data_IF_342123922229
#
_entry.id   IF_342123922229
#
_cell.length_a   1.000
_cell.length_b   1.000
_cell.length_c   1.000
_cell.angle_alpha   90.00
_cell.angle_beta   90.00
_cell.angle_gamma   90.00
#
_symmetry.space_group_name_H-M   'P 1'
#
loop_
_entity.id
_entity.type
_entity.pdbx_description
1 polymer ?
#
# COMPACT_ATOMS: atom_id res chain seq x y z
N UNK A 1 -24.44 5.80 42.21
CA UNK A 1 -24.02 4.26 42.55
C UNK A 1 -22.68 3.91 41.50
N UNK A 2 -21.46 3.58 42.49
CA UNK A 2 -20.31 3.12 41.61
C UNK A 2 -20.44 1.82 42.12
N UNK A 3 -20.18 1.36 40.48
CA UNK A 3 -19.89 -0.55 40.99
C UNK A 3 -18.74 -0.37 41.06
N UNK A 4 -18.05 -1.10 42.18
CA UNK A 4 -16.40 -1.36 42.35
C UNK A 4 -16.20 -2.38 41.85
N UNK A 5 -14.96 -1.95 41.34
CA UNK A 5 -14.23 -3.29 40.58
C UNK A 5 -13.27 -3.39 41.53
N UNK A 6 -13.76 -4.00 42.39
CA UNK A 6 -12.81 -4.69 43.61
C UNK A 6 -12.76 -6.39 43.79
N UNK A 7 -11.86 -6.55 41.88
CA UNK A 7 -11.68 -7.80 41.60
C UNK A 7 -9.76 -7.67 41.95
N UNK A 8 -9.58 -8.50 43.66
CA UNK A 8 -8.24 -8.75 43.68
C UNK A 8 -7.02 -9.47 42.58
N UNK A 9 -6.47 -9.19 42.49
CA UNK A 9 -4.94 -9.75 41.30
C UNK A 9 -4.91 -10.53 41.68
N UNK A 10 -5.20 -12.03 42.07
CA UNK A 10 -4.64 -13.29 42.80
C UNK A 10 -5.86 -13.59 42.14
N UNK A 11 -6.37 -14.20 41.13
CA UNK A 11 -7.02 -15.27 40.25
C UNK A 11 -6.07 -15.75 39.25
N UNK A 12 -6.33 -16.97 38.73
CA UNK A 12 -6.02 -17.57 37.76
C UNK A 12 -3.74 -16.57 37.15
N UNK A 13 -3.44 -17.67 37.48
CA UNK A 13 -1.77 -17.79 37.71
C UNK A 13 -0.96 -17.44 35.89
N UNK A 14 -1.85 -16.98 35.28
CA UNK A 14 -1.37 -16.35 33.97
C UNK A 14 -1.01 -15.34 33.93
N UNK A 15 -0.28 -15.50 33.13
CA UNK A 15 0.94 -13.93 32.90
C UNK A 15 0.15 -13.15 31.12
N UNK A 16 -0.10 -12.25 30.91
CA UNK A 16 -0.25 -11.53 29.94
C UNK A 16 0.40 -11.78 29.03
N UNK A 17 0.70 -12.06 27.86
CA UNK A 17 2.03 -12.11 27.10
C UNK A 17 1.80 -11.12 25.62
N UNK A 18 3.32 -10.95 25.11
CA UNK A 18 3.22 -9.90 24.14
C UNK A 18 2.38 -10.60 22.91
N UNK A 19 2.30 -12.00 22.78
CA UNK A 19 1.04 -12.77 21.84
C UNK A 19 -0.35 -12.10 21.76
N UNK A 20 -0.52 -12.07 23.58
CA UNK A 20 -1.82 -11.30 23.82
C UNK A 20 -2.11 -10.35 23.13
N UNK A 21 -1.38 -9.55 23.33
CA UNK A 21 -1.26 -7.73 22.98
C UNK A 21 -1.05 -7.88 21.33
N UNK A 22 -0.29 -8.91 20.50
CA UNK A 22 -1.21 -8.84 19.24
C UNK A 22 -2.45 -9.06 18.74
N UNK A 23 -2.61 -10.02 20.08
CA UNK A 23 -4.24 -10.95 19.44
C UNK A 23 -5.16 -9.78 19.91
N UNK A 24 -5.24 -9.00 20.81
CA UNK A 24 -5.94 -7.86 21.24
C UNK A 24 -5.99 -6.90 20.25
N UNK A 25 -4.95 -6.15 19.61
CA UNK A 25 -4.83 -5.21 18.75
C UNK A 25 -4.89 -6.00 17.26
N UNK A 26 -4.92 -7.14 17.15
CA UNK A 26 -5.10 -7.15 15.34
C UNK A 26 -6.89 -7.25 15.69
N UNK A 27 -7.79 -8.06 16.67
CA UNK A 27 -9.34 -7.90 17.22
C UNK A 27 -9.31 -6.96 17.31
N UNK A 28 -8.85 -5.72 18.17
CA UNK A 28 -9.25 -4.13 17.68
C UNK A 28 -9.49 -3.73 16.33
N UNK A 29 -8.38 -4.04 15.46
CA UNK A 29 -8.80 -3.55 13.67
C UNK A 29 -9.71 -4.43 12.77
N UNK A 30 -9.85 -5.84 13.54
CA UNK A 30 -11.33 -6.80 12.26
C UNK A 30 -12.21 -6.44 12.82
N UNK A 31 -12.42 -5.71 14.09
CA UNK A 31 -13.80 -5.91 14.73
C UNK A 31 -14.33 -7.11 15.60
N UNK A 32 -13.94 -8.09 15.47
CA UNK A 32 -14.61 -9.26 16.12
C UNK A 32 -13.69 -10.71 14.81
N UNK A 33 -13.53 -11.53 15.58
CA UNK A 33 -13.01 -12.88 14.83
C UNK A 33 -13.07 -13.96 15.76
N UNK A 34 -13.61 -15.19 14.90
CA UNK A 34 -13.45 -16.89 15.59
C UNK A 34 -12.29 -17.27 15.71
N UNK A 35 -12.34 -18.50 16.90
CA UNK A 35 -11.23 -18.82 17.03
C UNK A 35 -10.31 -19.79 15.77
N UNK A 36 -11.12 -20.07 14.67
CA UNK A 36 -10.05 -20.28 13.75
C UNK A 36 -9.34 -19.25 13.06
N UNK A 37 -9.98 -17.88 13.14
CA UNK A 37 -9.23 -17.15 12.43
C UNK A 37 -8.15 -16.32 13.08
N UNK A 38 -7.93 -16.40 14.41
CA UNK A 38 -7.04 -16.31 15.06
C UNK A 38 -5.92 -17.38 15.30
N UNK A 39 -5.82 -18.57 14.88
CA UNK A 39 -5.41 -19.51 14.79
C UNK A 39 -4.97 -19.45 13.45
N UNK A 40 -5.65 -19.23 12.46
CA UNK A 40 -4.59 -18.95 11.07
C UNK A 40 -3.87 -17.58 10.87
N UNK A 41 -4.62 -16.45 11.81
CA UNK A 41 -3.60 -15.29 11.46
C UNK A 41 -2.36 -15.77 12.15
N UNK A 42 -2.15 -16.44 13.14
CA UNK A 42 -0.95 -16.24 14.13
C UNK A 42 -0.29 -17.61 14.37
N UNK A 43 -0.78 -18.57 13.14
CA UNK A 43 0.35 -19.80 12.89
C UNK A 43 0.16 -20.48 13.99
N UNK A 44 -0.80 -20.82 14.98
CA UNK A 44 -0.65 -21.51 16.30
C UNK A 44 -1.72 -22.85 16.41
N UNK A 45 -1.40 -23.69 16.97
CA UNK A 45 -2.53 -24.55 17.35
C UNK A 45 -3.94 -24.23 17.63
N UNK A 46 -5.39 -24.79 17.09
CA UNK A 46 -6.52 -24.55 17.73
C UNK A 46 -6.73 -24.13 19.19
N UNK A 47 -5.83 -25.33 19.87
CA UNK A 47 -5.94 -25.43 21.42
C UNK A 47 -5.19 -24.53 22.04
N UNK A 48 -4.31 -23.96 21.49
CA UNK A 48 -3.33 -22.67 22.03
C UNK A 48 -4.40 -21.33 21.64
N UNK A 49 -5.02 -21.08 20.56
CA UNK A 49 -5.88 -20.42 19.99
C UNK A 49 -6.53 -19.95 20.83
N UNK A 50 -7.75 -21.16 21.10
CA UNK A 50 -8.70 -21.12 22.69
C UNK A 50 -7.99 -20.41 23.79
N UNK A 51 -7.19 -21.17 24.28
CA UNK A 51 -6.89 -21.00 25.86
C UNK A 51 -6.51 -19.43 25.99
N UNK A 52 -5.68 -18.96 24.55
CA UNK A 52 -5.42 -17.36 24.77
C UNK A 52 -6.69 -16.33 24.88
N UNK A 53 -7.44 -16.74 23.96
CA UNK A 53 -8.48 -16.10 23.86
C UNK A 53 -9.60 -16.48 25.33
N UNK A 54 -9.63 -17.30 25.87
CA UNK A 54 -10.19 -17.79 26.94
C UNK A 54 -9.88 -16.87 28.55
N UNK A 55 -8.11 -17.08 28.27
CA UNK A 55 -7.59 -16.50 29.41
C UNK A 55 -7.94 -14.52 29.30
N UNK A 56 -7.73 -14.18 27.95
CA UNK A 56 -8.11 -12.39 27.76
C UNK A 56 -9.62 -12.35 28.05
N UNK A 57 -10.45 -13.18 27.52
CA UNK A 57 -12.12 -13.17 28.45
C UNK A 57 -12.07 -13.04 29.62
N UNK A 58 -11.63 -14.35 30.37
CA UNK A 58 -11.43 -14.09 31.76
C UNK A 58 -10.70 -12.59 32.51
N UNK A 59 -9.64 -12.48 32.11
CA UNK A 59 -9.55 -11.19 32.04
C UNK A 59 -9.91 -9.91 31.68
N UNK A 60 -11.25 -9.74 31.14
CA UNK A 60 -12.25 -8.56 31.01
C UNK A 60 -11.51 -8.11 29.84
N UNK A 61 -10.50 -8.74 28.50
CA UNK A 61 -10.12 -7.62 27.53
C UNK A 61 -10.33 -8.05 26.07
N UNK A 62 -11.08 -9.41 26.26
CA UNK A 62 -11.74 -9.65 25.00
C UNK A 62 -13.36 -10.09 25.59
N UNK A 63 -14.38 -9.53 24.98
CA UNK A 63 -15.92 -10.04 24.88
C UNK A 63 -16.02 -11.40 24.07
N UNK A 64 -16.65 -12.14 24.58
CA UNK A 64 -17.22 -13.22 23.82
C UNK A 64 -18.72 -13.16 23.28
N UNK A 65 -19.04 -13.41 21.91
CA UNK A 65 -20.13 -13.31 21.64
C UNK A 65 -20.74 -14.82 21.52
N UNK A 66 -21.86 -15.26 22.24
CA UNK A 66 -22.29 -16.96 21.92
C UNK A 66 -23.45 -16.98 20.96
N UNK A 67 -24.14 -15.87 20.99
CA UNK A 67 -25.95 -15.86 20.21
C UNK A 67 -25.37 -15.27 18.97
N UNK A 68 -24.57 -15.57 18.56
CA UNK A 68 -24.13 -15.36 16.53
C UNK A 68 -24.62 -16.51 15.59
N UNK A 69 -25.22 -16.77 14.66
CA UNK A 69 -25.23 -17.94 13.78
C UNK A 69 -23.57 -18.73 13.68
N UNK A 70 -23.72 -19.71 14.15
CA UNK A 70 -22.32 -20.93 14.61
C UNK A 70 -21.34 -20.56 14.93
N UNK A 71 -20.47 -20.50 15.35
CA UNK A 71 -18.79 -20.46 16.70
C UNK A 71 -19.48 -19.10 17.36
N UNK A 72 -19.18 -18.48 18.15
CA UNK A 72 -19.34 -17.50 19.22
C UNK A 72 -18.01 -16.42 18.57
N UNK A 73 -17.91 -15.36 18.86
CA UNK A 73 -17.39 -14.46 18.01
C UNK A 73 -16.49 -13.97 19.44
N UNK A 74 -15.25 -13.72 18.85
CA UNK A 74 -14.42 -12.61 19.92
C UNK A 74 -14.34 -11.55 19.51
N UNK A 75 -14.38 -10.10 20.54
CA UNK A 75 -13.67 -8.91 20.41
C UNK A 75 -12.82 -8.13 21.16
N UNK A 76 -12.22 -7.25 21.13
CA UNK A 76 -11.52 -6.46 22.04
C UNK A 76 -12.12 -5.59 22.40
N UNK A 77 -12.60 -5.72 23.80
CA UNK A 77 -12.89 -4.95 25.01
C UNK A 77 -12.71 -3.23 25.20
N UNK A 78 -13.04 -2.44 25.64
CA UNK A 78 -12.27 -1.27 25.44
C UNK A 78 -10.88 -1.40 26.90
N UNK A 79 -10.94 -1.98 27.47
CA UNK A 79 -9.63 -2.34 28.17
C UNK A 79 -8.15 -3.10 27.34
N UNK A 80 -8.92 -3.95 27.01
CA UNK A 80 -8.09 -4.97 25.48
C UNK A 80 -7.68 -4.09 24.53
N UNK A 81 -8.51 -2.98 24.03
CA UNK A 81 -7.97 -1.83 23.25
C UNK A 81 -6.65 -0.81 24.12
N UNK A 82 -6.89 -0.80 24.98
CA UNK A 82 -5.92 0.42 25.94
C UNK A 82 -4.63 -0.67 26.13
N UNK A 83 -4.92 -1.82 26.54
CA UNK A 83 -3.41 -3.18 26.33
C UNK A 83 -2.52 -3.02 25.18
N UNK A 84 -3.25 -2.94 23.81
CA UNK A 84 -2.96 -2.68 22.78
C UNK A 84 -2.81 -1.25 22.01
N UNK A 85 -2.50 -0.28 22.81
CA UNK A 85 -2.50 0.76 22.80
C UNK A 85 -3.31 1.71 21.25
N UNK A 86 -4.53 0.96 21.28
CA UNK A 86 -5.45 1.21 20.12
C UNK A 86 -6.52 2.68 20.38
N UNK A 87 -6.11 3.83 20.13
CA UNK A 87 -7.33 4.74 19.68
C UNK A 87 -8.87 4.51 19.04
N UNK A 88 -9.19 3.11 18.91
CA UNK A 88 -10.38 2.82 18.34
C UNK A 88 -11.53 2.59 19.50
N UNK A 89 -12.63 2.86 19.17
CA UNK A 89 -14.18 2.36 20.07
C UNK A 89 -13.92 1.20 20.19
N UNK A 90 -14.70 0.79 20.85
CA UNK A 90 -14.95 -0.67 21.13
C UNK A 90 -16.05 -0.67 19.45
N UNK A 91 -15.64 -2.49 19.48
CA UNK A 91 -16.53 -2.97 18.28
C UNK A 91 -18.13 -3.07 18.82
N UNK A 92 -18.96 -3.46 18.13
CA UNK A 92 -20.22 -4.26 18.39
C UNK A 92 -20.30 -5.23 17.36
N UNK A 93 -21.27 -6.24 17.76
CA UNK A 93 -21.68 -7.44 16.52
C UNK A 93 -23.44 -7.12 16.22
N UNK A 94 -23.16 -6.82 15.11
CA UNK A 94 -24.39 -6.92 14.06
C UNK A 94 -25.20 -7.93 13.43
N UNK A 95 -25.87 -8.52 13.83
CA UNK A 95 -26.28 -9.84 12.86
C UNK A 95 -26.65 -9.75 11.14
N UNK A 96 -26.99 -8.59 11.23
CA UNK A 96 -27.24 -7.91 9.29
C UNK A 96 -25.22 -7.69 8.83
N UNK A 97 -24.42 -7.95 9.78
CA UNK A 97 -23.16 -7.36 9.10
C UNK A 97 -22.33 -8.42 9.47
N UNK A 98 -22.74 -9.71 10.30
CA UNK A 98 -21.65 -10.70 11.19
C UNK A 98 -21.01 -10.95 9.98
N UNK A 99 -22.04 -11.79 8.79
CA UNK A 99 -21.32 -12.26 7.69
C UNK A 99 -20.14 -12.12 6.81
N UNK A 100 -20.48 -10.56 6.29
CA UNK A 100 -19.25 -9.60 6.13
C UNK A 100 -18.14 -9.41 6.69
N UNK A 101 -18.01 -9.20 7.89
CA UNK A 101 -17.54 -8.76 9.17
C UNK A 101 -16.45 -9.94 9.12
N UNK A 102 -16.86 -11.37 9.52
CA UNK A 102 -16.13 -12.08 9.51
C UNK A 102 -15.47 -12.53 8.32
N UNK A 103 -16.23 -12.72 6.76
CA UNK A 103 -15.23 -12.76 5.81
C UNK A 103 -14.18 -11.69 5.33
N UNK A 104 -14.31 -10.45 5.68
CA UNK A 104 -13.17 -9.45 6.36
C UNK A 104 -12.46 -10.16 6.96
N UNK A 105 -12.59 -10.34 8.07
CA UNK A 105 -11.73 -11.11 9.24
C UNK A 105 -10.45 -12.31 8.78
N UNK A 106 -11.17 -13.31 7.46
CA UNK A 106 -10.72 -14.09 6.79
C UNK A 106 -9.24 -13.09 5.69
N UNK A 107 -10.11 -12.36 5.00
CA UNK A 107 -9.15 -11.06 3.98
C UNK A 107 -8.00 -10.73 4.93
N UNK A 108 -8.04 -10.15 6.17
CA UNK A 108 -6.96 -9.92 6.84
C UNK A 108 -6.69 -10.83 7.50
N UNK A 109 -6.69 -11.87 8.01
CA UNK A 109 -6.16 -12.97 8.81
C UNK A 109 -4.61 -13.73 7.80
N UNK A 110 -5.09 -13.79 6.25
CA UNK A 110 -4.54 -14.08 5.32
C UNK A 110 -3.83 -12.89 4.39
N UNK A 111 -3.75 -12.14 4.28
CA UNK A 111 -2.86 -10.87 3.97
C UNK A 111 -1.64 -10.90 5.29
N UNK A 112 -2.04 -10.87 6.53
CA UNK A 112 -0.84 -10.67 7.91
C UNK A 112 -0.27 -12.24 8.39
N UNK A 113 -1.14 -12.92 7.80
CA UNK A 113 -0.80 -14.36 8.01
C UNK A 113 1.03 -14.21 8.52
N UNK A 114 1.75 -14.04 7.30
CA UNK A 114 3.14 -14.36 7.45
C UNK A 114 4.10 -12.71 7.96
N UNK A 115 3.14 -12.10 8.23
CA UNK A 115 3.61 -10.53 9.17
C UNK A 115 5.19 -9.85 9.29
N UNK A 116 4.96 -9.88 7.35
CA UNK A 116 6.26 -9.09 7.06
C UNK A 116 6.51 -8.58 5.89
N UNK A 117 5.26 -7.91 5.19
CA UNK A 117 5.46 -7.18 4.15
C UNK A 117 4.23 -6.24 3.28
N UNK A 118 3.22 -6.08 4.22
CA UNK A 118 2.12 -5.04 4.04
C UNK A 118 1.46 -4.64 5.38
N UNK A 119 1.38 -3.02 5.49
CA UNK A 119 0.57 -2.76 5.67
C UNK A 119 -0.71 -2.88 5.69
N UNK A 120 -1.54 -3.41 6.09
CA UNK A 120 -3.31 -3.48 6.07
C UNK A 120 -3.77 -2.33 7.18
N UNK A 121 -4.65 -1.60 6.25
CA UNK A 121 -5.50 -0.92 7.02
C UNK A 121 -6.94 -1.29 6.74
N UNK A 122 -7.68 -1.55 8.08
CA UNK A 122 -9.26 -2.01 7.82
C UNK A 122 -10.02 -0.78 7.83
N UNK A 123 -11.72 -0.56 7.72
CA UNK A 123 -12.50 0.23 7.81
C UNK A 123 -12.35 0.79 8.83
N UNK A 124 -11.83 0.56 10.03
CA UNK A 124 -11.90 0.78 11.22
C UNK A 124 -10.80 2.43 11.29
N UNK A 125 -9.66 1.61 10.87
CA UNK A 125 -8.78 2.33 11.26
C UNK A 125 -8.25 3.86 9.69
N UNK A 126 -9.05 2.81 8.53
CA UNK A 126 -9.71 4.09 7.79
C UNK A 126 -10.03 5.55 8.42
N UNK A 127 -11.25 5.13 8.94
CA UNK A 127 -12.10 6.14 9.59
C UNK A 127 -11.55 6.70 10.20
N UNK A 128 -10.56 5.84 11.26
CA UNK A 128 -9.99 6.63 12.49
C UNK A 128 -8.73 7.83 11.68
N UNK A 129 -8.40 7.16 10.73
CA UNK A 129 -7.31 8.29 9.78
C UNK A 129 -7.74 9.18 8.97
N UNK A 130 -9.34 9.18 8.79
CA UNK A 130 -9.82 10.32 8.15
C UNK A 130 -10.41 11.28 8.41
N UNK A 131 -10.79 10.72 10.06
CA UNK A 131 -10.85 12.12 11.24
C UNK A 131 -9.88 12.48 11.03
N UNK A 132 -8.40 12.63 11.07
CA UNK A 132 -7.28 13.14 11.55
C UNK A 132 -7.84 14.43 10.01
N UNK A 133 -7.05 15.64 10.69
CA UNK A 133 -7.18 16.70 9.65
C UNK A 133 -5.96 16.27 8.72
N UNK A 134 -4.91 16.16 9.48
CA UNK A 134 -3.64 15.64 8.36
C UNK A 134 -3.59 13.90 7.74
N UNK A 135 -4.41 13.40 8.31
CA UNK A 135 -4.64 11.56 7.99
C UNK A 135 -5.21 11.32 6.71
N UNK A 136 -4.04 10.19 6.28
CA UNK A 136 -3.98 9.64 4.67
C UNK A 136 -5.69 9.48 4.46
N UNK A 137 -5.89 9.45 3.05
CA UNK A 137 -7.40 9.62 2.39
C UNK A 137 -7.25 8.12 1.74
N UNK A 138 -8.34 7.28 1.50
CA UNK A 138 -8.95 5.87 1.15
C UNK A 138 -9.64 6.06 0.08
N UNK A 139 -10.67 7.59 0.52
CA UNK A 139 -11.94 7.72 -0.45
C UNK A 139 -11.71 8.10 -1.31
N UNK A 140 -11.81 7.07 -2.62
CA UNK A 140 -12.65 7.95 -3.77
C UNK A 140 -14.21 8.58 -3.64
N UNK A 141 -14.20 9.52 -4.10
CA UNK A 141 -15.60 10.05 -4.66
C UNK A 141 -16.26 9.63 -5.78
N UNK A 142 -17.50 8.86 -4.80
CA UNK A 142 -18.84 8.26 -5.94
C UNK A 142 -19.84 8.50 -6.04
N UNK A 143 -20.12 8.57 -7.15
CA UNK A 143 -21.54 9.37 -7.08
C UNK A 143 -23.13 8.36 -7.52
N UNK A 144 -23.54 8.26 -6.80
CA UNK A 144 -24.28 7.20 -7.00
C UNK A 144 -25.78 7.84 -6.90
N UNK A 145 -26.77 7.05 -8.47
CA UNK A 145 -27.97 7.62 -9.20
C UNK A 145 -28.88 7.72 -7.71
N UNK A 146 -29.20 8.54 -7.85
CA UNK A 146 -30.20 9.00 -6.96
C UNK A 146 -30.11 9.35 -5.37
N UNK A 147 -28.55 9.55 -4.84
CA UNK A 147 -28.25 10.21 -4.02
C UNK A 147 -28.23 11.72 -4.87
N UNK A 148 -28.51 12.53 -4.56
CA UNK A 148 -28.40 14.47 -4.34
C UNK A 148 -26.63 14.60 -4.28
N UNK A 149 -26.22 13.87 -3.01
CA UNK A 149 -24.47 14.30 -2.67
C UNK A 149 -24.09 13.28 -3.26
N UNK A 150 -22.77 13.17 -3.75
CA UNK A 150 -21.40 12.72 -3.97
C UNK A 150 -21.01 12.11 -2.49
N UNK A 151 -20.56 10.85 -2.33
CA UNK A 151 -20.54 10.56 -0.99
C UNK A 151 -19.61 10.13 -1.19
N UNK A 152 -17.86 10.16 -0.40
CA UNK A 152 -16.70 9.19 0.01
C UNK A 152 -16.95 8.12 -0.45
N UNK A 153 -16.29 7.11 -0.56
CA UNK A 153 -16.56 5.43 -0.37
C UNK A 153 -15.36 5.14 0.42
N UNK A 154 -15.81 3.99 1.01
CA UNK A 154 -14.55 3.32 1.83
C UNK A 154 -14.23 2.39 1.53
N UNK A 155 -13.07 1.82 1.08
CA UNK A 155 -12.66 0.43 1.05
C UNK A 155 -13.23 -0.43 2.23
N UNK A 156 -13.38 -1.68 2.08
CA UNK A 156 -13.05 -3.05 2.81
C UNK A 156 -12.04 -2.77 3.75
N UNK A 157 -11.31 -3.14 2.70
CA UNK A 157 -9.61 -3.27 3.26
C UNK A 157 -8.94 -2.10 2.07
N UNK A 158 -7.69 -1.75 3.23
CA UNK A 158 -6.33 -1.12 1.95
C UNK A 158 -4.96 -2.05 2.09
N UNK A 159 -4.72 -2.38 1.24
CA UNK A 159 -3.18 -2.86 1.53
C UNK A 159 -2.65 -1.65 0.61
N UNK A 160 -2.02 -1.13 1.81
CA UNK A 160 -0.62 -0.13 1.38
C UNK A 160 0.84 -0.24 1.40
N UNK A 161 0.94 0.04 0.03
CA UNK A 161 2.66 -1.12 -0.96
C UNK A 161 3.35 0.55 -0.92
N UNK A 162 4.49 -0.08 -1.00
CA UNK A 162 5.57 1.14 -1.06
C UNK A 162 5.23 2.68 -1.73
N UNK A 163 6.03 3.03 -1.74
CA UNK A 163 5.86 4.94 -2.36
C UNK A 163 3.79 5.54 -2.79
N UNK A 164 3.34 5.28 -1.17
CA UNK A 164 1.92 6.00 -1.38
C UNK A 164 1.09 5.49 -2.22
N UNK A 165 1.89 3.91 -2.99
CA UNK A 165 0.77 3.26 -3.75
C UNK A 165 -0.34 2.14 -2.93
N UNK A 166 -2.02 2.16 -3.35
CA UNK A 166 -2.49 1.49 -2.22
C UNK A 166 -3.37 0.64 -3.19
N UNK A 167 -3.44 -0.69 -2.47
CA UNK A 167 -4.65 -1.49 -3.03
C UNK A 167 -5.87 -1.26 -2.65
N UNK A 168 -7.00 -1.09 -3.26
CA UNK A 168 -8.64 -1.38 -2.71
C UNK A 168 -8.96 -3.01 -2.52
N UNK A 169 -9.54 -3.56 -1.75
CA UNK A 169 -10.02 -4.44 -1.53
C UNK A 169 -11.80 -4.59 -1.24
N UNK A 170 -12.24 -4.99 -1.77
CA UNK A 170 -13.89 -4.83 -1.88
C UNK A 170 -14.10 -6.32 -1.63
N UNK A 171 -15.01 -6.79 -0.16
CA UNK A 171 -15.69 -8.35 -0.23
C UNK A 171 -17.15 -7.95 -0.51
N UNK A 172 -18.09 -8.91 -1.15
CA UNK A 172 -18.75 -8.33 -2.01
C UNK A 172 -19.55 -9.60 -1.64
N UNK A 173 -20.40 -10.48 -0.47
CA UNK A 173 -21.22 -11.78 0.12
C UNK A 173 -22.25 -11.56 -0.78
N UNK A 174 -22.79 -10.53 -0.93
CA UNK A 174 -24.25 -10.19 -1.91
C UNK A 174 -24.25 -9.75 -3.17
N UNK A 175 -25.42 -10.05 -3.97
CA UNK A 175 -25.39 -9.07 -5.03
C UNK A 175 -25.85 -7.69 -4.36
N UNK A 176 -25.08 -6.50 -4.73
CA UNK A 176 -25.52 -5.36 -4.72
C UNK A 176 -26.13 -4.59 -5.99
N UNK A 177 -27.02 -4.39 -5.95
CA UNK A 177 -27.76 -3.89 -7.11
C UNK A 177 -26.44 -3.18 -7.93
N UNK A 178 -26.90 -3.86 -9.42
CA UNK A 178 -25.99 -3.31 -10.33
C UNK A 178 -25.19 -1.78 -10.70
N UNK A 179 -25.92 -1.03 -10.73
CA UNK A 179 -26.14 0.50 -10.44
C UNK A 179 -25.30 1.05 -9.39
N UNK A 180 -25.23 0.43 -8.39
CA UNK A 180 -24.51 1.20 -6.88
C UNK A 180 -23.33 0.33 -7.08
N UNK A 181 -22.76 -0.77 -7.61
CA UNK A 181 -22.00 -1.33 -7.45
C UNK A 181 -20.97 -0.92 -8.84
N UNK A 182 -21.29 -0.72 -10.27
CA UNK A 182 -21.00 0.68 -11.12
C UNK A 182 -20.30 2.00 -10.85
N UNK A 183 -21.15 2.35 -9.65
CA UNK A 183 -21.34 4.04 -9.32
C UNK A 183 -19.44 3.47 -8.59
N UNK A 184 -19.73 2.58 -7.64
CA UNK A 184 -18.48 2.60 -7.05
C UNK A 184 -17.43 2.32 -7.72
N UNK A 185 -17.04 1.17 -8.41
CA UNK A 185 -16.18 1.31 -10.05
C UNK A 185 -16.11 2.40 -10.57
N UNK A 186 -16.84 3.32 -11.16
CA UNK A 186 -16.90 4.72 -11.98
C UNK A 186 -15.77 5.58 -10.63
N UNK A 187 -16.63 5.24 -9.53
CA UNK A 187 -15.35 6.32 -8.61
C UNK A 187 -14.49 6.05 -8.30
N UNK A 188 -13.42 4.62 -8.21
CA UNK A 188 -12.46 4.08 -8.58
C UNK A 188 -11.76 4.20 -9.62
N UNK A 189 -12.50 3.95 -10.71
CA UNK A 189 -11.83 4.54 -12.54
C UNK A 189 -11.42 6.35 -12.22
N UNK A 190 -11.97 6.76 -11.73
CA UNK A 190 -12.04 8.21 -11.94
C UNK A 190 -10.81 8.56 -10.44
N UNK A 191 -10.78 7.73 -9.54
CA UNK A 191 -9.74 8.23 -8.72
C UNK A 191 -8.20 7.53 -8.89
N UNK A 192 -8.33 6.55 -9.68
CA UNK A 192 -6.84 5.91 -10.41
C UNK A 192 -5.80 6.77 -11.28
N UNK A 193 -6.95 8.04 -11.60
CA UNK A 193 -5.36 8.63 -12.15
C UNK A 193 -5.59 10.22 -11.56
N UNK A 194 -6.01 10.22 -10.15
CA UNK A 194 -5.50 11.40 -9.29
C UNK A 194 -5.20 11.23 -7.91
N UNK A 195 -5.21 9.89 -7.66
CA UNK A 195 -5.18 9.16 -6.05
C UNK A 195 -3.76 8.03 -6.48
N UNK A 196 -3.09 7.43 -5.79
CA UNK A 196 -2.34 6.49 -5.25
C UNK A 196 -2.81 5.32 -5.66
N UNK A 197 -4.04 5.42 -5.98
CA UNK A 197 -4.78 3.85 -6.20
C UNK A 197 -4.19 3.41 -7.18
N UNK A 198 -3.54 2.19 -6.93
CA UNK A 198 -3.02 1.12 -7.64
C UNK A 198 -3.62 0.40 -8.38
N UNK A 199 -4.84 0.02 -7.56
CA UNK A 199 -5.59 -1.42 -8.23
C UNK A 199 -6.75 -1.28 -7.29
N UNK A 200 -7.85 -2.05 -7.67
CA UNK A 200 -9.71 -2.64 -7.32
C UNK A 200 -9.14 -4.11 -7.33
N UNK A 201 -9.60 -4.85 -6.23
CA UNK A 201 -9.69 -6.23 -6.09
C UNK A 201 -11.06 -6.40 -5.29
N UNK A 202 -12.07 -7.21 -6.07
CA UNK A 202 -13.43 -8.12 -5.53
C UNK A 202 -13.10 -9.24 -4.80
N UNK A 203 -13.38 -9.36 -3.80
CA UNK A 203 -13.41 -11.07 -3.43
C UNK A 203 -15.12 -11.35 -3.56
N UNK A 204 -15.51 -12.11 -4.35
CA UNK A 204 -16.77 -12.69 -4.56
C UNK A 204 -16.56 -14.21 -4.70
N UNK A 205 -17.72 -14.58 -3.51
CA UNK A 205 -18.27 -15.58 -3.62
C UNK A 205 -18.81 -16.63 -4.30
N UNK A 206 -18.62 -16.22 -5.54
CA UNK A 206 -19.41 -17.39 -6.80
C UNK A 206 -18.53 -16.92 -7.79
N UNK A 207 -17.88 -17.84 -8.93
CA UNK A 207 -17.82 -17.79 -9.86
C UNK A 207 -18.54 -16.99 -11.20
N UNK A 208 -19.86 -17.35 -10.88
CA UNK A 208 -21.14 -16.44 -11.53
C UNK A 208 -21.38 -14.83 -10.99
N UNK A 209 -20.87 -14.49 -9.70
CA UNK A 209 -20.33 -12.96 -9.35
C UNK A 209 -19.08 -12.70 -9.84
N UNK A 210 -18.47 -13.57 -10.11
CA UNK A 210 -17.08 -12.63 -10.88
C UNK A 210 -17.10 -12.60 -12.34
N UNK A 211 -18.10 -12.69 -12.41
CA UNK A 211 -18.64 -12.93 -14.39
C UNK A 211 -19.21 -11.37 -14.46
N UNK A 212 -20.43 -11.24 -13.44
CA UNK A 212 -20.64 -10.17 -13.36
C UNK A 212 -20.08 -8.99 -12.89
N UNK A 213 -19.29 -9.41 -12.19
CA UNK A 213 -18.15 -7.91 -11.48
C UNK A 213 -17.10 -7.47 -12.73
N UNK A 214 -16.73 -8.84 -13.59
CA UNK A 214 -15.80 -8.58 -14.90
C UNK A 214 -17.00 -7.55 -15.92
N UNK A 215 -17.81 -8.23 -15.94
CA UNK A 215 -18.99 -7.39 -16.65
C UNK A 215 -19.43 -6.24 -16.82
N UNK A 216 -19.11 -5.99 -15.05
CA UNK A 216 -19.92 -4.49 -14.94
C UNK A 216 -18.61 -3.62 -15.09
N UNK A 217 -17.23 -3.96 -14.59
CA UNK A 217 -16.20 -3.19 -14.70
C UNK A 217 -15.44 -2.90 -16.07
N UNK A 218 -15.66 -3.77 -17.32
CA UNK A 218 -15.70 -3.66 -18.51
C UNK A 218 -16.25 -2.51 -18.98
N UNK A 219 -17.80 -2.54 -18.58
CA UNK A 219 -18.75 -0.90 -19.00
C UNK A 219 -17.94 0.07 -18.39
N UNK A 220 -17.04 0.17 -17.66
CA UNK A 220 -16.51 1.32 -16.70
C UNK A 220 -14.95 1.38 -17.33
N UNK A 221 -14.74 0.68 -17.85
CA UNK A 221 -13.67 1.09 -18.44
C UNK A 221 -12.25 0.04 -17.80
N UNK A 222 -12.49 -0.35 -16.80
CA UNK A 222 -11.41 -0.78 -16.29
C UNK A 222 -11.29 -2.42 -17.25
N UNK A 223 -10.09 -2.83 -17.74
CA UNK A 223 -9.80 -4.21 -18.24
C UNK A 223 -9.87 -4.91 -17.26
N UNK A 224 -10.87 -6.12 -17.42
CA UNK A 224 -10.84 -7.21 -16.12
C UNK A 224 -9.21 -7.69 -16.41
N UNK A 225 -8.40 -8.21 -15.37
CA UNK A 225 -7.57 -9.55 -15.59
C UNK A 225 -8.34 -10.69 -15.18
N UNK A 226 -8.65 -11.81 -15.93
CA UNK A 226 -8.47 -12.75 -15.39
C UNK A 226 -7.76 -13.90 -14.74
N UNK A 227 -7.75 -14.02 -13.65
CA UNK A 227 -6.78 -15.07 -13.40
C UNK A 227 -7.61 -16.04 -12.37
N UNK A 228 -7.24 -17.39 -13.59
CA UNK A 228 -8.00 -18.49 -12.93
C UNK A 228 -7.13 -19.42 -11.73
N UNK A 229 -7.73 -19.16 -10.53
CA UNK A 229 -7.95 -20.30 -9.58
C UNK A 229 -8.50 -20.19 -8.61
N UNK A 230 -9.16 -21.12 -8.10
CA UNK A 230 -10.07 -21.34 -7.22
C UNK A 230 -9.65 -22.13 -6.19
N UNK A 231 -9.22 -21.06 -5.10
CA UNK A 231 -8.27 -21.86 -3.70
C UNK A 231 -10.25 -21.96 -2.97
N UNK A 232 -9.89 -22.71 -2.45
CA UNK A 232 -11.10 -23.18 -1.14
C UNK A 232 -9.86 -22.43 0.11
N UNK A 233 -10.78 -20.82 0.30
CA UNK A 233 -10.45 -20.58 1.33
C UNK A 233 -10.78 -21.44 2.60
N UNK A 234 -10.53 -22.20 3.53
CA UNK A 234 -10.87 -22.98 4.67
C UNK A 234 -11.70 -22.59 5.24
N UNK A 235 -12.67 -21.68 4.99
CA UNK A 235 -14.23 -21.52 5.97
C UNK A 235 -15.43 -21.53 4.35
N UNK A 236 -15.23 -21.79 3.69
CA UNK A 236 -16.08 -21.96 2.52
C UNK A 236 -16.76 -20.74 1.78
N UNK A 237 -15.73 -19.67 1.93
CA UNK A 237 -15.73 -18.75 0.97
C UNK A 237 -15.06 -19.19 -0.38
N UNK A 238 -15.98 -19.82 -1.23
CA UNK A 238 -15.51 -20.36 -2.81
C UNK A 238 -14.92 -18.94 -3.41
N UNK A 239 -14.27 -18.56 -2.72
CA UNK A 239 -13.39 -16.51 -3.35
C UNK A 239 -12.72 -16.64 -4.91
N UNK A 240 -13.90 -16.19 -5.82
CA UNK A 240 -13.30 -15.91 -7.12
C UNK A 240 -12.41 -14.45 -7.23
N UNK A 241 -11.32 -14.41 -6.81
CA UNK A 241 -11.07 -12.85 -6.84
C UNK A 241 -11.27 -12.39 -8.35
N UNK A 242 -11.93 -11.00 -8.34
CA UNK A 242 -12.11 -10.12 -10.25
C UNK A 242 -10.96 -9.24 -9.66
N UNK A 243 -9.91 -9.18 -10.87
CA UNK A 243 -9.02 -8.27 -10.69
C UNK A 243 -9.13 -7.19 -11.82
N UNK A 244 -9.45 -5.60 -11.12
CA UNK A 244 -9.39 -4.77 -12.01
C UNK A 244 -7.51 -4.01 -12.06
N UNK A 245 -7.28 -3.97 -13.15
CA UNK A 245 -5.78 -3.21 -13.13
C UNK A 245 -6.15 -1.91 -14.30
N UNK A 246 -6.10 -0.66 -13.61
CA UNK A 246 -5.67 0.31 -14.89
C UNK A 246 -3.88 -0.36 -15.34
N UNK A 247 -3.60 -0.43 -16.54
CA UNK A 247 -3.01 -0.82 -17.50
C UNK A 247 -1.97 -2.36 -17.24
N UNK A 248 -1.46 -2.15 -18.46
CA UNK A 248 -0.98 -3.30 -19.00
C UNK A 248 -0.59 -5.01 -18.03
N UNK A 249 -1.28 -6.35 -18.57
CA UNK A 249 -0.01 -7.21 -18.61
C UNK A 249 -0.19 -7.95 -17.03
N UNK A 250 -0.34 -9.65 -17.35
CA UNK A 250 0.14 -10.78 -16.54
C UNK A 250 -1.13 -11.43 -15.44
N UNK A 251 -0.93 -12.95 -15.46
CA UNK A 251 -1.78 -13.58 -14.97
C UNK A 251 -1.79 -14.18 -13.63
N UNK A 252 -2.59 -14.74 -12.62
CA UNK A 252 -2.89 -15.99 -12.22
C UNK A 252 -2.37 -15.93 -10.39
N UNK A 253 -3.83 -16.37 -9.76
CA UNK A 253 -3.28 -16.61 -8.15
C UNK A 253 -3.36 -16.09 -6.90
N UNK A 254 -4.65 -15.86 -5.81
CA UNK A 254 -5.10 -14.78 -4.76
C UNK A 254 -3.89 -14.45 -4.01
N UNK A 255 -4.11 -15.47 -2.89
CA UNK A 255 -3.01 -14.64 -1.74
C UNK A 255 -1.60 -15.01 -1.88
N UNK A 256 -1.23 -15.94 -2.95
CA UNK A 256 -0.02 -15.76 -3.58
C UNK A 256 0.31 -14.59 -4.19
N UNK A 257 -0.35 -14.34 -5.13
CA UNK A 257 -0.35 -12.94 -5.89
C UNK A 257 -0.97 -11.76 -4.84
N UNK A 258 -1.91 -11.55 -3.76
CA UNK A 258 -1.22 -10.30 -3.30
C UNK A 258 0.17 -10.25 -2.80
N UNK A 259 0.55 -11.28 -2.17
CA UNK A 259 1.61 -11.58 -1.41
C UNK A 259 3.09 -10.91 -2.70
N UNK A 260 2.75 -11.63 -3.76
CA UNK A 260 3.95 -11.79 -5.07
C UNK A 260 3.51 -10.82 -5.74
N UNK A 261 2.41 -10.03 -5.87
CA UNK A 261 2.36 -8.82 -6.83
C UNK A 261 2.51 -7.93 -5.79
N UNK A 262 2.13 -7.95 -4.35
CA UNK A 262 3.14 -6.22 -3.69
C UNK A 262 4.42 -6.64 -3.86
N UNK A 263 4.76 -8.01 -4.28
CA UNK A 263 6.42 -8.10 -4.25
C UNK A 263 6.92 -7.61 -5.85
N UNK A 264 5.97 -7.45 -6.64
CA UNK A 264 6.21 -7.23 -7.91
C UNK A 264 6.00 -5.73 -8.51
N UNK A 265 5.12 -5.11 -7.57
CA UNK A 265 4.88 -4.45 -7.49
C UNK A 265 5.71 -3.22 -6.80
N UNK A 266 6.51 -4.02 -5.48
CA UNK A 266 7.64 -3.48 -4.89
C UNK A 266 8.50 -3.42 -5.74
N UNK A 267 8.65 -4.49 -6.24
CA UNK A 267 10.42 -4.57 -7.32
C UNK A 267 10.32 -3.80 -8.61
N UNK A 268 8.94 -3.42 -9.16
CA UNK A 268 8.86 -2.88 -10.02
C UNK A 268 8.64 -1.13 -9.83
N UNK A 269 8.61 -0.77 -8.66
CA UNK A 269 8.84 0.66 -8.06
C UNK A 269 10.35 0.61 -7.59
N UNK A 270 10.78 -0.59 -7.03
CA UNK A 270 12.61 -0.62 -7.49
C UNK A 270 13.17 -0.75 -8.44
N UNK A 271 12.98 -1.36 -9.51
CA UNK A 271 13.46 -1.18 -10.66
C UNK A 271 12.98 -0.17 -11.39
N UNK A 272 11.78 0.77 -11.09
CA UNK A 272 12.09 1.93 -11.30
C UNK A 272 12.79 3.09 -10.96
N UNK A 273 12.93 2.76 -9.43
CA UNK A 273 14.27 3.92 -8.40
C UNK A 273 15.39 3.57 -9.08
N UNK A 274 16.07 2.46 -9.28
CA UNK A 274 17.01 2.02 -10.24
C UNK A 274 17.41 2.33 -11.26
N UNK A 275 16.18 2.28 -12.40
CA UNK A 275 16.72 3.25 -13.60
C UNK A 275 16.86 4.77 -13.30
N UNK A 276 15.71 5.74 -12.35
CA UNK A 276 15.63 6.52 -12.31
C UNK A 276 17.54 7.19 -11.63
N UNK A 277 17.77 6.30 -10.53
CA UNK A 277 18.92 6.47 -10.43
C UNK A 277 20.24 5.87 -11.42
N UNK A 278 19.72 5.26 -12.34
CA UNK A 278 20.94 4.88 -13.64
C UNK A 278 20.86 6.11 -14.83
N UNK A 279 19.72 7.09 -14.82
CA UNK A 279 19.44 7.90 -15.54
C UNK A 279 19.98 9.22 -15.04
N UNK A 280 20.14 9.37 -13.74
CA UNK A 280 20.80 10.60 -13.05
C UNK A 280 22.39 10.49 -12.91
N UNK A 281 22.60 9.23 -12.84
CA UNK A 281 24.01 8.70 -13.30
C UNK A 281 25.07 8.95 -14.14
N UNK A 282 23.82 8.41 -15.41
CA UNK A 282 24.20 8.59 -16.93
C UNK A 282 24.23 10.74 -17.14
N UNK A 283 23.74 10.90 -16.61
CA UNK A 283 23.45 12.80 -16.34
C UNK A 283 24.40 13.05 -16.07
N UNK A 284 24.71 12.91 -14.39
CA UNK A 284 26.00 13.07 -13.74
C UNK A 284 27.83 12.99 -14.80
N UNK A 285 27.71 11.94 -15.36
CA UNK A 285 29.00 11.50 -16.08
C UNK A 285 28.41 12.27 -17.63
N UNK A 286 27.73 12.42 -18.40
CA UNK A 286 27.39 13.76 -19.15
C UNK A 286 28.06 15.07 -18.85
N UNK A 287 27.40 15.63 -17.82
CA UNK A 287 27.95 16.83 -17.36
C UNK A 287 29.67 16.79 -16.85
N UNK A 288 30.05 15.65 -16.20
CA UNK A 288 31.20 15.58 -16.29
C UNK A 288 31.85 15.99 -17.39
N UNK A 289 31.84 14.37 -18.73
CA UNK A 289 32.36 14.80 -19.75
C UNK A 289 32.81 16.08 -20.50
N UNK A 290 31.37 16.69 -20.52
CA UNK A 290 31.28 17.79 -21.03
C UNK A 290 32.55 19.18 -20.51
N UNK A 291 32.30 18.83 -19.27
CA UNK A 291 33.25 19.72 -18.26
C UNK A 291 34.83 19.09 -18.55
N UNK A 292 34.85 18.52 -18.47
CA UNK A 292 36.60 17.78 -19.38
C UNK A 292 36.55 18.24 -20.52
N UNK A 293 35.59 18.12 -21.43
CA UNK A 293 35.77 18.87 -23.19
C UNK A 293 35.98 20.09 -23.44
N UNK A 294 35.47 21.14 -22.58
CA UNK A 294 35.09 22.02 -21.98
C UNK A 294 36.62 23.23 -21.87
N UNK A 295 36.73 21.86 -20.47
CA UNK A 295 38.78 22.08 -20.03
C UNK A 295 40.01 22.20 -21.35
N UNK A 296 39.50 21.06 -21.72
CA UNK A 296 40.81 20.83 -22.80
C UNK A 296 40.53 21.29 -24.14
N UNK A 297 39.53 21.83 -24.29
CA UNK A 297 39.15 23.32 -25.40
C UNK A 297 39.89 24.53 -25.15
N UNK A 298 39.00 25.15 -23.58
CA UNK A 298 40.33 26.18 -23.21
C UNK A 298 41.42 25.82 -22.98
N UNK A 299 42.25 24.68 -22.72
CA UNK A 299 43.40 24.07 -22.46
C UNK A 299 44.20 24.67 -23.75
N UNK A 300 43.54 23.88 -25.23
CA UNK A 300 43.82 24.27 -26.45
C UNK A 300 43.74 25.82 -26.66
N UNK A 301 43.13 26.42 -26.62
CA UNK A 301 43.14 27.61 -27.24
C UNK A 301 43.89 29.20 -26.36
N UNK A 302 44.39 28.53 -24.72
CA UNK A 302 45.33 28.96 -24.50
C UNK A 302 46.85 28.37 -25.20
N UNK A 303 47.00 27.11 -25.52
CA UNK A 303 48.59 26.84 -26.22
C UNK A 303 48.24 27.98 -27.46
N UNK A 304 47.24 27.44 -28.13
CA UNK A 304 47.47 28.50 -29.28
C UNK A 304 47.72 29.71 -29.37
N UNK A 305 47.05 30.86 -28.28
CA UNK A 305 47.15 32.35 -28.24
C UNK A 305 48.67 31.97 -27.40
N UNK A 306 49.93 31.22 -26.60
CA UNK A 306 50.78 31.20 -26.34
C UNK A 306 51.64 31.07 -28.20
N UNK A 307 51.63 30.41 -28.63
CA UNK A 307 52.36 29.97 -29.83
C UNK A 307 52.24 31.01 -30.75
N UNK A 308 50.52 32.15 -30.63
CA UNK A 308 50.58 33.21 -31.48
C UNK A 308 51.55 33.90 -30.79
N UNK A 309 51.53 34.34 -29.86
CA UNK A 309 52.67 35.62 -28.80
C UNK A 309 53.82 35.25 -29.25
N UNK A 310 54.22 34.18 -29.65
CA UNK A 310 55.33 33.75 -29.43
C UNK A 310 56.03 33.90 -30.79
N UNK A 311 55.05 33.66 -32.31
CA UNK A 311 55.41 33.79 -33.48
C UNK A 311 55.75 35.54 -33.68
N UNK A 312 54.34 36.20 -33.07
CA UNK A 312 54.35 37.59 -33.05
C UNK A 312 55.91 38.61 -32.43
N UNK A 313 55.79 37.88 -31.49
CA UNK A 313 57.49 38.29 -30.79
C UNK A 313 58.67 38.02 -31.66
N UNK A 314 58.75 36.92 -32.11
CA UNK A 314 59.88 36.35 -33.09
C UNK A 314 59.53 37.37 -34.19
N UNK A 315 58.65 37.38 -34.89
CA UNK A 315 58.73 38.12 -36.19
C UNK A 315 59.02 39.62 -35.85
N UNK A 316 58.87 40.19 -34.50
CA UNK A 316 58.93 41.19 -34.15
C UNK A 316 60.76 41.64 -34.03
N UNK A 317 61.21 40.73 -33.77
CA UNK A 317 62.66 40.54 -33.57
C UNK A 317 63.44 40.50 -34.29
N UNK A 318 62.86 39.36 -35.34
CA UNK A 318 63.44 39.33 -36.74
C UNK A 318 63.39 40.29 -37.36
N UNK A 319 61.79 41.28 -37.00
CA UNK A 319 62.33 42.82 -37.96
C UNK A 319 62.90 43.78 -37.62
N UNK A 320 64.02 43.77 -36.12
CA UNK A 320 64.85 44.50 -35.76
C UNK A 320 65.79 45.07 -36.52
N UNK A 321 66.41 44.30 -36.82
CA UNK A 321 67.99 44.76 -37.99
C UNK A 321 67.48 45.17 -39.40
N UNK A 322 66.45 45.21 -39.25
CA UNK A 322 66.29 45.72 -40.92
C UNK A 322 65.26 47.21 -40.68
N UNK A 323 65.18 46.99 -39.64
CA UNK A 323 64.34 48.87 -39.07
C UNK A 323 66.41 49.45 -38.54
N UNK A 324 66.84 48.47 -38.08
CA UNK A 324 68.47 49.64 -37.76
C UNK A 324 68.97 49.93 -38.97
N UNK A 325 69.05 48.91 -40.47
CA UNK A 325 69.86 48.85 -41.18
C UNK A 325 69.12 50.28 -41.79
N UNK A 326 67.10 50.61 -41.91
CA UNK A 326 66.77 51.33 -42.53
C UNK A 326 67.47 52.33 -41.85
N UNK A 327 66.93 52.99 -40.31
CA UNK A 327 67.68 53.51 -39.73
C UNK A 327 68.97 54.26 -40.32
N UNK A 328 70.00 53.77 -40.46
CA UNK A 328 71.61 53.82 -40.92
C UNK A 328 71.43 54.21 -42.35
N UNK A 329 70.87 54.16 -43.22
CA UNK A 329 70.50 54.85 -44.34
C UNK A 329 70.07 56.20 -44.43
N UNK A 330 68.94 56.18 -43.34
CA UNK A 330 68.22 57.74 -43.60
C UNK A 330 68.62 58.73 -42.86
N UNK A 331 70.19 58.66 -42.00
CA UNK A 331 70.25 59.54 -41.16
C UNK A 331 71.79 60.23 -41.53
N UNK A 332 72.42 59.61 -42.95
CA UNK A 332 73.36 60.42 -43.46
C UNK A 332 72.96 61.51 -44.85
#
# INVERSE_FOLDING_TARGET
MSNQLGGTREQIGFRITERDIEILGWLGRVRLARVEQVQWRFGMARSKAYRRLQVLWEAGLVGHESNVPGPGVYLATRAGLQWAELSLASATVSLATLKHDLAMTDVVAELERDGKLLKVWTEREMRAEHARPDGRRFAPRVHEPGRTRSGNHLPDIVVDLADDCWVAIEVERTAKRAERTRAILQGYYNAAGVSNLGRVVYVVPTPRDQVRMNDLAAKVGFRAQRSASQTDLMFGIGAAAVRFSAVRGYRGMASWLIKQHCASVAADAERARQIELQQEAVQVAREHEAAVQAQRAAQREEILRRQRAERERAAAEAARPIKRFKRALSGG
#
